data_IF_508676236015
#
_entry.id   IF_508676236015
#
_cell.length_a   1.000
_cell.length_b   1.000
_cell.length_c   1.000
_cell.angle_alpha   90.00
_cell.angle_beta   90.00
_cell.angle_gamma   90.00
#
_symmetry.space_group_name_H-M   'P 1'
#
loop_
_entity.id
_entity.type
_entity.pdbx_description
1 polymer ?
#
# COMPACT_ATOMS: atom_id res chain seq x y z
N UNK A 1 -27.98 22.72 -4.93
CA UNK A 1 -28.61 21.67 -5.37
C UNK A 1 -27.61 21.26 -3.90
N UNK A 2 -27.99 20.84 -2.41
CA UNK A 2 -27.34 20.47 -1.45
C UNK A 2 -27.06 18.95 -1.57
N UNK A 3 -25.48 18.72 -1.58
CA UNK A 3 -25.47 17.37 -1.79
C UNK A 3 -25.91 16.59 -0.04
N UNK A 4 -27.06 15.89 0.14
CA UNK A 4 -26.99 15.75 1.69
C UNK A 4 -25.54 14.52 1.92
N UNK A 5 -25.18 14.77 2.81
CA UNK A 5 -24.33 14.00 3.48
C UNK A 5 -24.38 12.59 3.97
N UNK A 6 -23.65 12.24 3.29
CA UNK A 6 -23.93 10.42 3.17
C UNK A 6 -22.88 10.46 4.64
N UNK A 7 -23.59 9.63 5.18
CA UNK A 7 -23.40 9.00 7.01
C UNK A 7 -23.64 7.25 6.73
N UNK A 8 -22.58 7.03 6.27
CA UNK A 8 -22.18 5.39 6.08
C UNK A 8 -22.16 4.90 7.36
N UNK A 9 -23.19 3.85 7.37
CA UNK A 9 -23.60 3.52 8.86
C UNK A 9 -22.66 2.66 9.17
N UNK A 10 -21.51 2.86 9.64
CA UNK A 10 -20.43 1.57 10.19
C UNK A 10 -21.07 0.67 11.02
N UNK A 11 -20.86 -0.49 9.89
CA UNK A 11 -21.51 -1.93 10.49
C UNK A 11 -20.70 -2.58 11.65
N UNK A 12 -19.73 -1.84 12.20
CA UNK A 12 -19.17 -2.20 13.76
C UNK A 12 -19.80 -0.97 14.84
N UNK A 13 -20.33 -1.77 15.72
CA UNK A 13 -20.75 -0.87 16.46
C UNK A 13 -19.33 -0.34 17.37
N UNK A 14 -19.92 1.26 18.03
CA UNK A 14 -19.20 1.55 18.47
C UNK A 14 -18.42 1.03 19.84
N UNK A 15 -16.91 0.70 19.45
CA UNK A 15 -15.81 0.38 20.71
C UNK A 15 -15.21 -1.52 21.12
N UNK A 16 -15.87 -2.03 19.82
CA UNK A 16 -15.28 -3.28 18.95
C UNK A 16 -14.12 -3.43 18.65
N UNK A 17 -13.21 -3.97 18.43
CA UNK A 17 -11.96 -3.84 17.29
C UNK A 17 -12.60 -4.48 15.92
N UNK A 18 -12.58 -3.46 14.94
CA UNK A 18 -12.77 -3.89 13.78
C UNK A 18 -12.35 -4.99 13.31
N UNK A 19 -13.27 -5.97 12.46
CA UNK A 19 -12.32 -7.63 11.85
C UNK A 19 -11.31 -7.14 10.97
N UNK A 20 -10.79 -7.92 11.62
CA UNK A 20 -9.26 -8.22 11.11
C UNK A 20 -9.15 -9.36 9.95
N UNK A 21 -10.13 -9.92 10.42
CA UNK A 21 -9.79 -11.61 9.43
C UNK A 21 -11.03 -11.59 8.60
N UNK A 22 -11.50 -12.67 8.10
CA UNK A 22 -12.67 -13.04 7.59
C UNK A 22 -13.78 -14.31 8.02
N UNK A 23 -13.10 -14.79 9.05
CA UNK A 23 -13.79 -15.25 10.01
C UNK A 23 -14.74 -14.35 11.17
N UNK A 24 -13.65 -13.44 10.81
CA UNK A 24 -15.17 -12.15 11.55
C UNK A 24 -15.69 -11.31 11.12
N UNK A 25 -15.76 -11.46 9.50
CA UNK A 25 -17.10 -10.73 8.67
C UNK A 25 -18.14 -11.50 8.45
N UNK A 26 -17.72 -12.76 8.11
CA UNK A 26 -18.74 -13.56 7.75
C UNK A 26 -19.67 -14.17 8.42
N UNK A 27 -19.88 -14.10 9.33
CA UNK A 27 -21.29 -14.40 10.79
C UNK A 27 -21.86 -12.96 10.27
N UNK A 28 -21.13 -11.34 9.96
CA UNK A 28 -22.08 -10.61 9.52
C UNK A 28 -22.87 -10.09 8.53
N UNK A 29 -21.69 -10.68 7.50
CA UNK A 29 -22.20 -10.35 5.81
C UNK A 29 -22.24 -11.85 5.05
N UNK A 30 -22.96 -12.43 4.24
CA UNK A 30 -22.71 -13.56 3.23
C UNK A 30 -21.74 -12.74 2.49
N UNK A 31 -20.56 -13.82 2.29
CA UNK A 31 -19.05 -13.69 1.51
C UNK A 31 -19.32 -14.87 0.44
N UNK A 32 -19.15 -14.76 -1.04
CA UNK A 32 -18.97 -15.44 -1.72
C UNK A 32 -17.60 -15.65 -1.96
N UNK A 33 -17.31 -16.34 -2.02
CA UNK A 33 -15.44 -16.69 -3.02
C UNK A 33 -15.58 -17.14 -4.10
N UNK A 34 -14.96 -16.09 -5.54
CA UNK A 34 -15.01 -16.01 -6.49
C UNK A 34 -14.15 -16.83 -7.27
N UNK A 35 -12.83 -17.40 -6.88
CA UNK A 35 -12.19 -18.31 -7.38
C UNK A 35 -11.03 -17.28 -8.17
N UNK A 36 -11.22 -16.00 -8.27
CA UNK A 36 -10.29 -15.29 -8.81
C UNK A 36 -8.74 -15.09 -8.14
N UNK A 37 -8.20 -14.34 -9.00
CA UNK A 37 -6.64 -13.91 -8.33
C UNK A 37 -6.51 -12.06 -8.57
N UNK A 38 -5.69 -11.46 -7.31
CA UNK A 38 -5.52 -10.12 -7.84
C UNK A 38 -5.28 -9.56 -9.08
N UNK A 39 -4.70 -10.03 -10.20
CA UNK A 39 -4.72 -9.98 -11.68
C UNK A 39 -6.19 -9.55 -12.50
N UNK A 40 -6.69 -10.65 -12.14
CA UNK A 40 -8.06 -10.54 -12.63
C UNK A 40 -9.00 -8.77 -12.20
N UNK A 41 -8.87 -8.70 -10.75
CA UNK A 41 -9.33 -7.99 -10.03
C UNK A 41 -9.05 -6.07 -10.39
N UNK A 42 -7.37 -6.44 -10.96
CA UNK A 42 -6.87 -5.53 -11.17
C UNK A 42 -6.58 -4.71 -13.11
N UNK A 43 -7.45 -5.88 -13.66
CA UNK A 43 -7.83 -6.04 -14.91
C UNK A 43 -9.31 -5.24 -15.06
N UNK A 44 -10.38 -5.66 -14.24
CA UNK A 44 -11.48 -5.39 -14.04
C UNK A 44 -11.62 -3.88 -13.39
N UNK A 45 -11.05 -3.74 -12.43
CA UNK A 45 -10.99 -2.31 -11.63
C UNK A 45 -10.56 -1.14 -12.38
N UNK A 46 -10.09 -1.30 -13.64
CA UNK A 46 -9.81 -0.33 -14.58
C UNK A 46 -11.39 0.52 -14.76
N UNK A 47 -12.30 -0.38 -14.88
CA UNK A 47 -13.68 -0.05 -15.06
C UNK A 47 -14.31 0.69 -13.97
N UNK A 48 -14.08 0.66 -12.93
CA UNK A 48 -14.48 1.60 -11.93
C UNK A 48 -14.25 2.87 -12.26
N UNK A 49 -15.68 3.45 -11.52
CA UNK A 49 -15.76 4.76 -11.72
C UNK A 49 -15.33 5.87 -10.58
N UNK A 50 -16.02 5.35 -9.44
CA UNK A 50 -16.50 5.90 -8.07
C UNK A 50 -15.68 4.93 -7.11
N UNK A 51 -15.82 3.90 -6.76
CA UNK A 51 -15.07 2.92 -5.99
C UNK A 51 -14.70 3.77 -4.81
N UNK A 52 -14.72 3.15 -3.88
CA UNK A 52 -13.17 3.70 -2.74
C UNK A 52 -13.06 1.89 -2.29
N UNK A 53 -11.66 2.40 -2.71
CA UNK A 53 -10.77 1.28 -2.74
C UNK A 53 -9.16 1.70 -1.93
N UNK A 54 -9.07 0.44 -1.19
CA UNK A 54 -8.34 0.57 0.18
C UNK A 54 -7.14 -0.62 0.40
N UNK A 55 -6.24 -0.53 1.06
CA UNK A 55 -5.08 -1.28 0.50
C UNK A 55 -4.69 -1.10 2.58
N UNK A 56 -4.41 -2.63 2.64
CA UNK A 56 -3.58 -1.97 4.32
C UNK A 56 -2.61 -2.85 4.44
N UNK A 57 -1.99 -3.04 5.82
CA UNK A 57 -0.83 -3.74 6.54
C UNK A 57 -1.65 -3.81 8.06
N UNK A 58 -0.63 -4.54 8.43
CA UNK A 58 -0.58 -3.75 10.29
C UNK A 58 -0.82 -2.51 10.71
N UNK A 59 0.55 -1.57 10.24
CA UNK A 59 0.84 -0.38 10.39
C UNK A 59 0.57 0.61 9.43
N UNK A 60 -0.26 0.65 8.49
CA UNK A 60 -0.40 1.45 7.51
C UNK A 60 -2.20 1.23 6.74
N UNK A 61 -2.72 2.10 6.51
CA UNK A 61 -4.49 2.07 5.12
C UNK A 61 -3.54 2.91 4.59
N UNK A 62 -3.70 3.15 3.26
CA UNK A 62 -4.36 4.06 1.98
C UNK A 62 -5.77 3.69 1.73
N UNK A 63 -7.14 5.05 1.11
CA UNK A 63 -7.68 4.53 0.67
C UNK A 63 -8.36 6.08 -0.08
N UNK A 64 -8.41 5.54 -1.21
CA UNK A 64 -8.61 6.12 -2.56
C UNK A 64 -9.96 6.04 -2.93
N UNK A 65 -10.11 6.89 -3.99
CA UNK A 65 -11.55 7.18 -4.41
C UNK A 65 -11.25 7.34 -6.39
N UNK A 66 -12.25 6.95 -6.93
CA UNK A 66 -12.00 6.56 -8.25
C UNK A 66 -11.90 4.89 -8.49
N UNK A 67 -11.62 4.61 -10.20
CA UNK A 67 -11.20 3.26 -10.89
C UNK A 67 -9.49 3.01 -10.52
N UNK A 68 -8.93 1.41 -10.92
CA UNK A 68 -7.66 1.55 -10.54
C UNK A 68 -7.08 2.51 -12.33
N UNK A 69 -5.45 2.65 -12.33
CA UNK A 69 -4.87 2.85 -13.00
C UNK A 69 -4.61 2.16 -14.21
N UNK A 70 -4.06 1.87 -14.99
CA UNK A 70 -3.63 1.18 -16.06
C UNK A 70 -2.71 -0.15 -14.95
N UNK A 71 -3.01 -1.27 -15.37
CA UNK A 71 -2.63 -2.23 -15.02
C UNK A 71 -0.79 -2.17 -15.12
N UNK A 72 -0.36 -2.55 -14.14
CA UNK A 72 1.32 -2.47 -13.56
C UNK A 72 1.61 -4.22 -12.79
N UNK A 73 2.17 -4.91 -13.48
CA UNK A 73 2.61 -5.84 -12.96
C UNK A 73 4.20 -6.19 -12.58
N UNK A 74 4.89 -7.29 -12.21
CA UNK A 74 6.38 -6.94 -12.34
C UNK A 74 6.78 -6.63 -13.60
N UNK A 75 6.57 -7.23 -14.53
CA UNK A 75 6.73 -7.02 -16.19
C UNK A 75 6.75 -6.02 -16.99
N UNK A 76 6.18 -4.91 -16.03
CA UNK A 76 5.53 -3.52 -16.44
C UNK A 76 5.78 -2.58 -15.33
N UNK A 77 7.01 -1.18 -16.61
CA UNK A 77 6.99 0.26 -15.41
C UNK A 77 5.87 0.82 -15.10
N UNK A 78 6.41 1.19 -13.64
CA UNK A 78 5.54 1.57 -12.67
C UNK A 78 5.21 3.09 -12.85
N UNK A 79 3.93 3.40 -13.67
CA UNK A 79 3.66 4.66 -13.57
C UNK A 79 2.42 5.19 -12.67
N UNK A 80 2.72 6.54 -11.77
CA UNK A 80 1.49 7.16 -11.19
C UNK A 80 0.32 8.01 -12.11
N UNK A 81 -0.74 7.67 -11.72
CA UNK A 81 -1.52 8.54 -12.60
C UNK A 81 -2.12 9.20 -11.63
N UNK A 82 -2.57 10.49 -11.57
CA UNK A 82 -2.78 11.69 -10.08
C UNK A 82 -4.35 11.53 -10.17
N UNK A 83 -4.95 10.84 -11.11
CA UNK A 83 -6.15 10.79 -11.50
C UNK A 83 -6.82 9.19 -10.74
N UNK A 84 -6.22 8.64 -10.47
CA UNK A 84 -6.65 6.62 -10.70
C UNK A 84 -6.03 6.32 -9.21
N UNK A 85 -6.43 5.59 -8.74
CA UNK A 85 -5.73 4.46 -7.77
C UNK A 85 -4.26 3.57 -8.20
N UNK A 86 -3.33 3.84 -8.30
CA UNK A 86 -2.43 2.92 -9.21
C UNK A 86 -2.60 1.48 -8.11
N UNK A 87 -2.20 0.76 -8.96
CA UNK A 87 -2.56 -0.62 -8.18
C UNK A 87 -0.85 -1.66 -8.86
N UNK A 88 -0.09 -2.17 -8.01
CA UNK A 88 0.83 -3.06 -8.76
C UNK A 88 1.14 -4.07 -7.66
N UNK A 89 1.03 -4.95 -8.53
CA UNK A 89 1.06 -6.69 -7.75
C UNK A 89 2.19 -7.87 -8.33
N UNK A 90 2.59 -8.91 -7.31
CA UNK A 90 3.25 -9.82 -7.71
C UNK A 90 2.24 -10.58 -8.10
N UNK A 91 2.46 -11.20 -9.64
CA UNK A 91 1.78 -12.19 -10.20
C UNK A 91 2.41 -13.44 -9.17
N UNK A 92 1.29 -14.17 -8.86
CA UNK A 92 1.31 -15.23 -8.35
C UNK A 92 1.15 -15.13 -6.42
N UNK A 93 0.60 -13.99 -6.35
CA UNK A 93 0.58 -13.60 -4.86
C UNK A 93 -0.40 -14.21 -4.18
N UNK A 94 -0.47 -15.15 -3.30
CA UNK A 94 -1.90 -15.81 -2.37
C UNK A 94 -2.45 -15.22 -1.86
N UNK A 95 -3.28 -14.45 -2.94
CA UNK A 95 -4.20 -13.60 -2.47
C UNK A 95 -5.70 -14.54 -3.57
N UNK A 96 -7.03 -15.04 -2.48
CA UNK A 96 -7.98 -14.99 -3.14
C UNK A 96 -9.19 -13.97 -3.24
N UNK A 97 -10.27 -13.57 -3.96
CA UNK A 97 -11.17 -12.65 -4.18
C UNK A 97 -12.10 -13.52 -3.17
N UNK A 98 -12.36 -12.31 -2.46
CA UNK A 98 -14.69 -12.63 -1.98
C UNK A 98 -15.20 -11.62 -2.11
N UNK A 99 -16.46 -11.57 -2.31
CA UNK A 99 -17.16 -10.71 -2.47
C UNK A 99 -18.16 -10.76 -1.76
N UNK A 100 -18.70 -9.58 -1.13
CA UNK A 100 -20.33 -9.21 -0.67
C UNK A 100 -21.13 -8.25 -1.67
N UNK A 101 -22.56 -8.78 -1.67
CA UNK A 101 -23.04 -8.33 -2.34
C UNK A 101 -23.47 -6.75 -1.56
N UNK A 102 -24.25 -5.80 -2.31
CA UNK A 102 -24.77 -4.89 -1.75
C UNK A 102 -26.15 -5.40 -0.84
N UNK A 103 -26.12 -4.98 -0.01
CA UNK A 103 -27.29 -4.92 1.15
C UNK A 103 -28.14 -3.90 1.35
N UNK A 104 -29.27 -3.54 1.93
CA UNK A 104 -30.15 -2.50 1.84
C UNK A 104 -29.47 -1.36 3.17
N UNK A 105 -28.51 -0.06 2.42
CA UNK A 105 -28.01 0.90 3.66
C UNK A 105 -26.73 0.20 3.63
N UNK A 106 -26.44 -0.68 3.05
CA UNK A 106 -24.75 -1.18 3.01
C UNK A 106 -24.05 -1.22 1.88
N UNK A 107 -22.85 -0.45 1.03
CA UNK A 107 -22.36 -0.72 -0.37
C UNK A 107 -21.51 -2.43 -0.07
N UNK A 108 -21.52 -2.83 -0.94
CA UNK A 108 -21.07 -4.10 -1.79
C UNK A 108 -19.34 -4.00 -1.57
N UNK A 109 -19.16 -4.80 -1.54
CA UNK A 109 -17.30 -5.01 -1.85
C UNK A 109 -16.20 -6.33 -2.39
N UNK A 110 -15.89 -6.06 -3.41
CA UNK A 110 -14.87 -7.05 -3.38
C UNK A 110 -13.53 -6.62 -2.35
N UNK A 111 -13.21 -7.97 -1.70
CA UNK A 111 -11.89 -8.21 -1.30
C UNK A 111 -10.59 -9.03 -1.04
N UNK A 112 -9.83 -8.69 -1.19
CA UNK A 112 -8.49 -9.82 -1.68
C UNK A 112 -8.04 -10.02 -0.43
N UNK A 113 -8.11 -11.29 0.01
CA UNK A 113 -7.89 -12.26 1.37
C UNK A 113 -6.26 -13.15 1.31
N UNK A 114 -5.98 -13.19 2.27
CA UNK A 114 -4.59 -13.95 2.36
C UNK A 114 -5.16 -15.55 2.52
N UNK A 115 -4.45 -16.55 2.92
CA UNK A 115 -4.82 -18.01 3.32
C UNK A 115 -4.84 -17.85 4.85
N UNK A 116 -4.62 -17.04 5.57
CA UNK A 116 -4.91 -17.00 7.06
C UNK A 116 -6.13 -16.06 7.02
N UNK A 117 -6.76 -15.80 5.90
CA UNK A 117 -8.32 -15.17 6.33
C UNK A 117 -7.88 -13.39 6.16
N UNK A 118 -7.05 -13.12 6.29
CA UNK A 118 -6.32 -11.48 6.97
C UNK A 118 -6.63 -10.89 4.83
N UNK A 119 -7.63 -9.38 5.38
CA UNK A 119 -7.84 -8.95 4.50
C UNK A 119 -6.88 -7.73 3.69
N UNK A 120 -6.37 -7.75 2.59
CA UNK A 120 -4.98 -6.78 2.29
C UNK A 120 -5.41 -5.62 1.41
N UNK A 121 -6.41 -5.81 0.35
CA UNK A 121 -7.07 -4.93 -0.19
C UNK A 121 -8.80 -5.30 -0.64
N UNK A 122 -9.25 -4.25 -0.38
CA UNK A 122 -10.81 -4.03 -0.61
C UNK A 122 -11.05 -3.05 -1.86
N UNK A 123 -12.43 -3.05 -2.68
CA UNK A 123 -12.72 -2.59 -3.40
C UNK A 123 -14.57 -2.05 -3.17
N UNK A 124 -14.64 -1.05 -2.72
CA UNK A 124 -15.99 -0.68 -1.46
C UNK A 124 -16.97 -0.25 -2.88
N UNK A 125 -17.98 -0.45 -3.23
CA UNK A 125 -18.51 -0.28 -4.64
C UNK A 125 -19.31 1.54 -4.24
N UNK A 126 -19.29 2.23 -4.51
CA UNK A 126 -20.47 3.61 -4.38
C UNK A 126 -21.58 3.84 -5.15
N UNK A 127 -21.34 3.09 -6.67
CA UNK A 127 -22.38 3.29 -7.46
C UNK A 127 -22.66 2.47 -7.93
N UNK A 128 -23.74 2.30 -8.53
CA UNK A 128 -24.72 1.26 -8.90
C UNK A 128 -23.62 0.50 -10.60
N UNK A 129 -22.99 1.58 -10.94
CA UNK A 129 -21.85 1.01 -12.08
C UNK A 129 -20.67 -0.12 -11.64
N UNK A 130 -20.12 0.78 -10.45
CA UNK A 130 -18.98 -0.30 -9.81
C UNK A 130 -20.03 -1.68 -9.27
N UNK A 131 -21.35 -1.18 -9.11
CA UNK A 131 -21.63 -2.78 -8.28
C UNK A 131 -22.34 -3.58 -9.74
N UNK A 132 -22.03 -2.97 -11.33
CA UNK A 132 -22.64 -3.89 -11.86
C UNK A 132 -21.13 -4.76 -12.47
N UNK A 133 -19.91 -4.04 -12.66
CA UNK A 133 -18.21 -4.34 -12.73
C UNK A 133 -18.14 -5.29 -11.80
N UNK A 134 -18.59 -5.09 -10.76
CA UNK A 134 -17.74 -6.03 -9.69
C UNK A 134 -18.98 -7.85 -10.00
N UNK A 135 -20.67 -7.47 -10.27
CA UNK A 135 -21.33 -8.51 -10.53
C UNK A 135 -20.76 -9.24 -12.02
N UNK A 136 -20.22 -8.72 -12.81
CA UNK A 136 -19.57 -9.38 -14.01
C UNK A 136 -18.26 -10.60 -13.48
N UNK A 137 -17.29 -10.60 -12.26
CA UNK A 137 -17.18 -11.75 -11.33
C UNK A 137 -17.98 -12.64 -11.45
N UNK A 138 -17.77 -13.54 -11.86
CA UNK A 138 -18.48 -15.03 -11.67
C UNK A 138 -17.67 -15.79 -10.72
N UNK A 139 -18.42 -16.65 -9.80
CA UNK A 139 -17.20 -17.42 -8.89
C UNK A 139 -17.28 -18.69 -10.00
N UNK A 140 -15.77 -19.34 -9.62
CA UNK A 140 -15.14 -20.16 -10.22
C UNK A 140 -14.38 -20.85 -9.72
N UNK A 141 -14.63 -22.01 -9.40
CA UNK A 141 -13.55 -22.70 -8.66
C UNK A 141 -12.33 -22.71 -8.58
N UNK A 142 -11.85 -22.33 -7.32
CA UNK A 142 -10.43 -21.37 -6.84
C UNK A 142 -9.40 -22.74 -7.14
N UNK A 143 -8.29 -21.92 -7.65
CA UNK A 143 -7.07 -22.48 -7.69
C UNK A 143 -6.22 -21.44 -7.10
N UNK A 144 -5.48 -22.48 -6.01
CA UNK A 144 -5.11 -21.75 -4.81
C UNK A 144 -3.59 -21.49 -5.25
N UNK A 145 -2.46 -20.54 -5.95
CA UNK A 145 -1.42 -20.63 -5.82
C UNK A 145 -0.57 -21.18 -4.54
N UNK A 146 0.04 -21.86 -4.89
CA UNK A 146 0.98 -22.85 -3.62
C UNK A 146 2.06 -21.56 -3.43
N UNK A 147 2.05 -21.66 -1.50
CA UNK A 147 2.80 -20.42 -1.21
C UNK A 147 3.90 -20.62 -1.42
N UNK A 148 5.57 -19.39 -1.74
CA UNK A 148 6.32 -19.66 -2.32
C UNK A 148 7.05 -19.30 -1.27
N UNK A 149 7.99 -21.16 -0.66
CA UNK A 149 8.81 -20.99 0.70
C UNK A 149 9.53 -20.01 0.99
N UNK A 150 9.05 -19.24 2.16
CA UNK A 150 10.10 -18.19 2.68
C UNK A 150 11.66 -18.50 2.89
N UNK A 151 12.81 -18.55 2.06
CA UNK A 151 14.04 -18.81 2.40
C UNK A 151 14.44 -18.23 4.14
N UNK A 152 14.51 -19.49 4.87
CA UNK A 152 15.15 -18.83 6.36
C UNK A 152 16.44 -18.52 6.21
N UNK A 153 16.76 -17.04 6.36
CA UNK A 153 18.29 -17.01 6.86
C UNK A 153 18.24 -15.67 7.38
N UNK A 154 18.60 -15.47 8.66
CA UNK A 154 19.19 -14.59 9.60
C UNK A 154 20.47 -13.70 9.01
N UNK A 155 20.71 -14.76 7.97
CA UNK A 155 22.72 -14.18 7.43
C UNK A 155 22.37 -13.57 6.27
N UNK A 156 22.95 -12.45 6.09
CA UNK A 156 23.28 -11.58 4.75
C UNK A 156 24.42 -12.31 4.03
N UNK A 157 24.52 -12.87 2.91
CA UNK A 157 25.83 -13.37 2.85
C UNK A 157 26.56 -12.09 2.19
N UNK A 158 27.61 -11.96 1.78
CA UNK A 158 28.67 -11.24 1.51
C UNK A 158 28.41 -11.25 -0.08
N UNK A 159 28.38 -12.01 -0.59
CA UNK A 159 27.41 -12.59 -2.23
C UNK A 159 26.52 -11.88 -2.46
N UNK A 160 25.59 -12.02 -1.63
CA UNK A 160 24.27 -11.21 -1.84
C UNK A 160 24.36 -9.51 -1.67
N UNK A 161 25.37 -9.22 -0.48
CA UNK A 161 26.08 -7.41 -0.27
C UNK A 161 26.37 -7.15 -1.55
N UNK A 162 27.37 -7.61 -2.01
CA UNK A 162 27.94 -7.37 -3.64
C UNK A 162 26.95 -7.52 -4.79
N UNK A 163 26.33 -8.58 -5.07
CA UNK A 163 25.25 -8.46 -5.81
C UNK A 163 24.17 -7.23 -5.28
N UNK A 164 23.43 -6.94 -4.73
CA UNK A 164 22.77 -5.86 -4.36
C UNK A 164 23.31 -4.40 -4.59
N UNK A 165 24.80 -4.17 -3.79
CA UNK A 165 25.46 -2.85 -4.29
C UNK A 165 25.70 -2.74 -5.66
N UNK A 166 25.93 -4.17 -6.50
CA UNK A 166 26.00 -4.05 -7.70
C UNK A 166 24.74 -3.34 -8.65
N UNK A 167 23.66 -4.05 -8.13
CA UNK A 167 22.39 -3.96 -8.79
C UNK A 167 21.60 -2.76 -8.47
N UNK A 168 21.69 -2.10 -7.23
CA UNK A 168 21.32 -1.08 -6.76
C UNK A 168 20.73 0.17 -7.48
N UNK A 169 21.82 0.50 -8.22
CA UNK A 169 21.99 1.49 -9.14
C UNK A 169 21.09 1.56 -10.52
N UNK A 170 21.20 0.33 -10.69
CA UNK A 170 20.49 -0.48 -11.98
C UNK A 170 19.04 -0.47 -12.06
N UNK A 171 18.86 -1.00 -10.96
CA UNK A 171 17.22 -1.17 -10.87
C UNK A 171 15.95 0.06 -10.83
N UNK A 172 15.55 -0.42 -11.69
CA UNK A 172 14.36 0.65 -12.09
C UNK A 172 13.29 1.04 -10.71
N UNK A 173 12.76 1.76 -10.44
CA UNK A 173 11.85 2.34 -9.55
C UNK A 173 10.50 1.23 -9.67
N UNK A 174 10.67 0.82 -10.68
CA UNK A 174 9.51 -0.52 -10.62
C UNK A 174 9.85 -1.97 -9.88
N UNK A 175 11.15 -2.26 -10.30
CA UNK A 175 12.14 -3.24 -9.00
C UNK A 175 12.38 -2.70 -7.59
N UNK A 176 12.59 -2.01 -7.37
CA UNK A 176 12.80 -1.23 -5.53
C UNK A 176 11.17 -1.27 -5.20
N UNK A 177 10.21 -1.35 -5.73
CA UNK A 177 8.76 -1.04 -5.59
C UNK A 177 8.16 -2.98 -5.54
N UNK A 178 9.13 -3.62 -6.11
CA UNK A 178 8.61 -5.09 -6.22
C UNK A 178 9.45 -5.66 -4.99
N UNK A 179 10.52 -4.88 -4.62
CA UNK A 179 11.12 -5.72 -3.45
C UNK A 179 10.96 -5.30 -2.20
N UNK A 180 9.57 -4.31 -2.32
CA UNK A 180 8.54 -4.04 -0.92
C UNK A 180 7.48 -4.92 -1.08
N UNK A 181 7.19 -5.65 -1.78
CA UNK A 181 6.15 -6.17 -1.84
C UNK A 181 6.50 -7.98 -1.72
N UNK A 182 7.85 -8.32 -2.48
CA UNK A 182 8.21 -9.21 -1.89
C UNK A 182 9.11 -10.37 -0.69
N UNK A 183 8.51 -10.82 0.01
CA UNK A 183 8.78 -11.31 1.35
C UNK A 183 8.43 -10.26 2.68
N UNK A 184 6.96 -9.37 1.65
CA UNK A 184 6.85 -7.96 2.53
C UNK A 184 8.21 -6.87 2.96
N UNK A 185 8.96 -7.00 1.86
CA UNK A 185 9.67 -6.02 1.99
C UNK A 185 11.07 -6.57 3.49
N UNK A 186 10.87 -7.55 3.34
CA UNK A 186 12.19 -7.93 4.51
C UNK A 186 13.54 -7.88 4.13
N UNK A 187 13.26 -8.88 3.04
CA UNK A 187 14.89 -8.74 2.05
C UNK A 187 15.64 -7.32 1.89
N UNK A 188 14.72 -6.57 1.12
CA UNK A 188 14.83 -5.62 1.14
C UNK A 188 15.63 -4.61 2.36
N UNK A 189 14.89 -4.34 3.52
CA UNK A 189 15.15 -4.41 4.44
C UNK A 189 16.45 -4.38 5.47
N UNK A 190 16.38 -6.15 5.08
CA UNK A 190 18.21 -6.45 5.51
C UNK A 190 19.11 -6.10 5.20
N UNK A 191 18.68 -5.95 3.59
CA UNK A 191 19.81 -5.16 2.21
C UNK A 191 19.65 -4.15 2.89
N UNK A 192 19.34 -2.64 3.27
CA UNK A 192 19.35 -1.39 3.43
C UNK A 192 20.49 -0.99 3.96
N UNK A 193 21.29 -1.20 5.77
CA UNK A 193 22.18 -1.49 6.09
C UNK A 193 23.54 -1.73 5.81
N UNK A 194 23.72 -2.26 4.76
CA UNK A 194 24.97 -2.89 3.94
C UNK A 194 24.76 -2.09 2.53
N UNK A 195 24.05 -1.20 2.13
CA UNK A 195 24.59 -0.66 0.55
C UNK A 195 25.19 0.94 0.64
N UNK A 196 25.84 1.36 2.13
CA UNK A 196 26.54 2.49 2.33
C UNK A 196 25.89 3.37 2.89
N UNK A 197 26.05 4.50 3.18
CA UNK A 197 25.22 5.54 3.69
C UNK A 197 25.17 6.27 2.75
N UNK A 198 25.72 6.80 1.99
CA UNK A 198 25.00 7.68 0.56
C UNK A 198 24.01 6.91 -0.14
N UNK A 199 23.37 5.66 -0.13
CA UNK A 199 22.23 4.99 -0.79
C UNK A 199 21.35 4.61 0.27
N UNK A 200 21.31 4.36 1.42
CA UNK A 200 20.66 3.84 2.43
C UNK A 200 21.00 4.93 3.95
N UNK A 201 20.31 5.13 4.63
CA UNK A 201 20.19 5.62 6.07
C UNK A 201 18.93 5.74 6.62
N UNK A 202 19.39 5.35 7.97
CA UNK A 202 18.01 5.32 9.28
C UNK A 202 17.97 6.70 9.17
N UNK A 203 16.93 7.00 9.92
CA UNK A 203 15.90 8.30 10.20
C UNK A 203 15.49 7.90 11.18
N UNK A 204 15.42 9.04 12.53
CA UNK A 204 14.14 8.69 13.58
C UNK A 204 12.56 8.69 13.28
N UNK A 205 12.75 7.19 13.80
CA UNK A 205 10.84 7.37 13.39
C UNK A 205 10.00 7.94 14.01
N UNK A 206 10.10 9.15 14.83
CA UNK A 206 9.36 9.77 16.05
C UNK A 206 9.59 11.18 14.97
N UNK A 207 9.98 11.36 14.02
CA UNK A 207 10.32 12.86 12.73
C UNK A 207 9.26 12.83 11.88
N UNK A 208 8.52 11.59 11.60
CA UNK A 208 8.27 11.09 10.16
C UNK A 208 6.65 12.10 10.62
N UNK A 209 6.26 12.56 11.33
CA UNK A 209 4.87 12.94 11.58
C UNK A 209 5.37 14.38 11.42
N UNK A 210 6.33 15.00 11.76
CA UNK A 210 7.02 17.05 11.69
C UNK A 210 7.46 16.23 10.33
N UNK A 211 7.98 15.33 9.11
CA UNK A 211 8.23 15.30 7.77
C UNK A 211 6.82 16.17 7.37
N UNK A 212 6.21 14.79 7.41
CA UNK A 212 4.65 15.09 6.77
C UNK A 212 4.20 16.39 6.90
N UNK A 213 4.26 16.89 7.86
CA UNK A 213 3.44 17.99 8.26
C UNK A 213 4.00 19.56 7.44
N UNK A 214 5.31 18.74 7.28
CA UNK A 214 6.58 20.39 6.44
C UNK A 214 6.22 19.76 5.10
N UNK A 215 5.51 18.52 4.43
CA UNK A 215 5.57 18.54 3.11
C UNK A 215 4.20 18.73 3.05
N UNK A 216 3.10 18.92 3.81
CA UNK A 216 1.92 19.70 3.73
C UNK A 216 2.08 21.34 3.38
N UNK A 217 3.16 22.09 4.34
CA UNK A 217 2.98 23.08 4.54
C UNK A 217 3.85 23.77 3.04
N UNK A 218 4.58 23.48 2.38
CA UNK A 218 5.11 23.32 1.51
C UNK A 218 4.53 23.01 0.48
N UNK A 219 3.06 22.68 0.24
CA UNK A 219 1.95 22.02 -1.09
C UNK A 219 3.06 21.10 -2.07
N UNK A 220 4.06 20.37 -1.09
CA UNK A 220 4.42 18.83 -2.05
C UNK A 220 3.68 17.98 -2.37
N UNK A 221 3.96 17.70 -4.34
CA UNK A 221 3.17 16.49 -4.34
C UNK A 221 3.79 15.12 -3.95
N UNK A 222 3.28 13.99 -3.55
CA UNK A 222 3.90 13.35 -2.51
C UNK A 222 2.83 11.87 -3.06
N UNK A 223 3.80 10.70 -3.51
CA UNK A 223 3.49 9.69 -3.83
C UNK A 223 2.99 8.95 -2.34
N UNK A 224 2.70 8.43 -2.21
CA UNK A 224 2.54 7.54 -0.69
C UNK A 224 2.14 5.83 -1.47
N UNK A 225 2.73 5.07 -0.50
CA UNK A 225 2.65 3.67 -0.76
C UNK A 225 2.35 3.05 0.27
N UNK A 226 0.97 1.83 0.10
CA UNK A 226 1.07 0.92 1.18
C UNK A 226 0.79 -0.20 0.54
N UNK A 227 2.03 -1.44 1.15
CA UNK A 227 1.56 -2.53 0.40
C UNK A 227 1.05 -3.25 1.37
N UNK A 228 0.16 -4.39 1.27
CA UNK A 228 -0.39 -5.53 1.40
C UNK A 228 -0.49 -7.09 0.85
N UNK A 229 -0.10 -8.07 1.29
CA UNK A 229 -0.25 -9.33 0.71
C UNK A 229 0.30 -9.51 -0.77
N UNK A 230 1.21 -8.74 -1.41
CA UNK A 230 2.11 -9.19 -2.51
C UNK A 230 1.49 -8.35 -3.06
N UNK A 231 0.38 -7.17 -3.11
CA UNK A 231 0.18 -5.66 -3.46
C UNK A 231 0.74 -4.49 -2.92
N UNK A 232 0.80 -3.41 -3.97
CA UNK A 232 0.81 -2.48 -3.41
C UNK A 232 0.00 -1.03 -4.10
N UNK A 233 -0.76 -0.07 -2.79
CA UNK A 233 -1.96 1.02 -3.51
C UNK A 233 -0.70 1.97 -3.60
N UNK A 234 -0.83 2.63 -4.75
CA UNK A 234 -0.18 4.21 -4.48
C UNK A 234 -0.98 4.91 -5.14
N UNK A 235 -1.19 6.49 -4.46
CA UNK A 235 -1.60 7.46 -4.61
C UNK A 235 -0.55 8.79 -4.53
N UNK A 236 -0.55 9.42 -5.41
CA UNK A 236 0.04 10.89 -5.64
C UNK A 236 -0.99 12.30 -5.07
N UNK A 237 -0.48 12.89 -4.84
CA UNK A 237 -1.43 14.42 -4.63
C UNK A 237 -0.66 15.30 -3.33
N UNK A 238 -0.98 16.27 -3.44
CA UNK A 238 -0.55 17.45 -1.91
C UNK A 238 -1.81 16.81 -0.86
N UNK A 239 -0.71 16.79 0.06
CA UNK A 239 -1.71 16.84 1.39
C UNK A 239 -2.44 17.94 1.67
N UNK A 240 -3.51 17.80 1.89
CA UNK A 240 -4.63 19.41 2.72
C UNK A 240 -4.67 19.53 4.18
N UNK A 241 -4.56 18.09 4.85
CA UNK A 241 -4.73 17.64 6.13
C UNK A 241 -3.39 16.60 6.74
N UNK A 242 -2.46 17.45 7.99
CA UNK A 242 -1.91 16.11 8.62
C UNK A 242 -2.38 16.17 9.80
N UNK A 243 -3.02 15.37 10.46
CA UNK A 243 -3.68 15.17 11.90
C UNK A 243 -2.70 14.22 12.36
N UNK A 244 -2.88 14.14 13.99
CA UNK A 244 -2.19 13.20 15.17
C UNK A 244 -3.25 12.74 16.16
N UNK A 245 -3.45 11.29 16.18
CA UNK A 245 -4.64 10.92 16.89
C UNK A 245 -4.57 9.65 17.29
N UNK A 246 -3.85 9.83 18.75
CA UNK A 246 -3.56 7.92 19.48
C UNK A 246 -2.64 7.69 19.12
N UNK A 247 -1.33 8.20 18.57
CA UNK A 247 -0.64 7.32 17.99
C UNK A 247 -0.08 7.55 16.31
N UNK A 248 -1.58 6.96 15.55
CA UNK A 248 -2.04 7.41 13.70
C UNK A 248 -1.85 8.89 13.64
N UNK A 249 -0.63 8.74 12.28
CA UNK A 249 -0.82 10.20 11.74
C UNK A 249 -1.55 10.05 10.69
N UNK A 250 -2.77 10.61 10.01
CA UNK A 250 -3.99 10.67 9.39
C UNK A 250 -3.03 11.99 8.03
N UNK A 251 -3.30 11.41 7.08
CA UNK A 251 -3.09 12.20 6.15
C UNK A 251 -4.26 12.50 5.04
N UNK A 252 -4.70 13.63 4.51
CA UNK A 252 -5.26 13.77 3.83
C UNK A 252 -5.54 14.35 2.70
N UNK A 253 -5.72 14.20 1.64
CA UNK A 253 -5.35 14.72 0.23
C UNK A 253 -6.85 14.76 -0.62
N UNK A 254 -6.49 14.84 -1.77
CA UNK A 254 -7.83 15.87 -2.64
C UNK A 254 -8.64 14.35 -2.93
N UNK A 255 -8.10 13.26 -2.84
CA UNK A 255 -8.89 12.25 -3.51
C UNK A 255 -8.26 10.64 -2.38
N UNK A 256 -7.59 10.99 -1.57
CA UNK A 256 -7.06 9.82 -0.89
C UNK A 256 -6.78 10.09 0.58
N UNK A 257 -7.25 9.14 1.39
CA UNK A 257 -6.00 9.10 2.48
C UNK A 257 -5.28 8.51 2.88
N UNK A 258 -4.64 8.62 3.95
CA UNK A 258 -3.69 8.02 4.49
C UNK A 258 -3.06 7.71 5.91
N UNK A 259 -3.43 6.86 6.46
CA UNK A 259 -2.96 6.47 7.81
C UNK A 259 -1.81 5.86 8.60
N UNK A 260 -0.88 5.97 9.12
CA UNK A 260 0.35 5.06 9.74
C UNK A 260 0.28 5.36 10.96
N UNK A 261 0.29 4.19 11.88
CA UNK A 261 0.26 3.46 12.92
C UNK A 261 1.90 3.91 13.46
N UNK A 262 1.87 5.12 14.02
CA UNK A 262 3.27 5.10 14.56
C UNK A 262 3.79 4.20 15.64
N UNK A 263 3.02 3.38 16.35
CA UNK A 263 3.57 2.28 17.04
C UNK A 263 3.69 1.02 16.70
N UNK A 264 3.39 1.05 15.23
CA UNK A 264 3.53 0.00 14.52
C UNK A 264 5.02 0.27 13.64
N UNK A 265 5.91 1.23 13.61
CA UNK A 265 6.68 1.91 12.94
C UNK A 265 7.90 1.69 13.65
N UNK A 266 9.22 0.62 13.20
CA UNK A 266 9.91 0.30 14.31
C UNK A 266 11.67 1.33 13.88
N UNK A 267 11.58 1.37 12.55
CA UNK A 267 12.22 1.89 11.70
C UNK A 267 11.69 2.47 10.46
N UNK A 268 12.33 3.92 10.03
CA UNK A 268 12.52 4.30 8.83
C UNK A 268 13.57 4.61 7.69
N UNK A 269 13.88 4.49 7.07
CA UNK A 269 14.97 4.38 6.17
C UNK A 269 14.32 5.20 5.00
N UNK A 270 15.70 6.22 4.39
CA UNK A 270 15.69 6.53 3.49
C UNK A 270 17.03 5.59 2.50
N UNK A 271 16.13 5.19 1.08
CA UNK A 271 16.77 4.50 0.27
C UNK A 271 16.97 5.59 -1.10
N UNK A 272 18.14 5.60 -1.46
CA UNK A 272 18.66 6.48 -2.86
C UNK A 272 18.70 5.80 -3.80
N UNK A 273 18.48 5.30 -5.23
CA UNK A 273 19.26 5.04 -6.60
C UNK A 273 19.09 6.01 -7.43
N UNK A 274 20.19 6.11 -8.06
CA UNK A 274 20.28 7.70 -9.33
C UNK A 274 19.17 8.56 -9.54
N UNK A 275 18.14 8.12 -9.99
CA UNK A 275 16.57 8.52 -10.04
C UNK A 275 15.81 8.52 -8.99
N UNK A 276 15.86 7.86 -7.91
CA UNK A 276 14.94 7.45 -7.42
C UNK A 276 15.10 7.10 -5.87
N UNK A 277 14.40 8.06 -5.14
CA UNK A 277 14.74 8.60 -3.49
C UNK A 277 13.29 8.35 -2.76
N UNK A 278 13.04 7.26 -2.17
CA UNK A 278 12.02 6.97 -1.25
C UNK A 278 12.63 6.88 0.23
N UNK A 279 11.13 7.12 1.13
CA UNK A 279 11.24 7.13 2.55
C UNK A 279 10.54 5.68 2.87
N UNK A 280 10.95 4.64 3.46
CA UNK A 280 10.53 3.61 3.85
C UNK A 280 10.53 3.63 5.14
N UNK A 281 8.90 2.95 5.70
CA UNK A 281 8.69 2.97 6.92
C UNK A 281 8.68 1.17 7.27
N UNK A 282 9.29 0.74 8.38
CA UNK A 282 9.41 -0.64 8.55
C UNK A 282 8.95 -1.22 9.69
N UNK A 283 8.38 -1.97 10.22
CA UNK A 283 7.92 -2.91 11.63
C UNK A 283 8.78 -3.70 12.52
N UNK A 284 8.72 -4.01 13.46
CA UNK A 284 9.32 -4.83 14.59
C UNK A 284 10.22 -5.75 13.51
N UNK A 285 8.91 -6.72 12.78
CA UNK A 285 9.16 -7.81 12.72
C UNK A 285 10.62 -7.33 10.45
N UNK A 286 10.69 -5.75 10.26
CA UNK A 286 11.01 -5.69 8.91
C UNK A 286 10.41 -5.67 7.92
N UNK A 287 9.11 -5.86 7.90
CA UNK A 287 8.35 -5.44 6.98
C UNK A 287 8.05 -4.43 6.60
N UNK A 288 7.46 -4.20 5.44
CA UNK A 288 7.25 -2.79 4.79
C UNK A 288 5.89 -2.09 4.85
N UNK A 289 6.25 -0.90 6.07
CA UNK A 289 4.68 -0.28 6.07
C UNK A 289 4.20 0.55 5.47
N UNK A 290 4.95 1.18 5.14
CA UNK A 290 4.49 2.71 4.18
C UNK A 290 5.61 3.08 2.85
N UNK A 291 6.18 3.59 2.15
CA UNK A 291 6.56 4.08 1.17
C UNK A 291 6.51 5.44 0.93
N UNK A 292 7.05 6.27 0.67
CA UNK A 292 7.03 7.97 0.18
C UNK A 292 8.06 8.33 -0.92
N UNK A 293 7.70 8.84 -1.74
CA UNK A 293 8.67 9.85 -3.13
C UNK A 293 7.79 10.64 -3.54
N UNK A 294 8.77 11.10 -4.43
CA UNK A 294 8.17 12.48 -5.12
C UNK A 294 6.74 11.89 -6.25
N UNK A 295 6.19 13.13 -7.00
CA UNK A 295 5.56 13.05 -7.98
C UNK A 295 6.62 13.65 -9.32
N UNK A 296 7.44 13.35 -10.54
CA UNK A 296 7.15 11.82 -10.82
C UNK A 296 7.65 10.88 -9.60
N UNK A 297 8.26 9.86 -9.95
CA UNK A 297 8.91 9.30 -9.08
C UNK A 297 10.14 8.82 -9.33
N UNK A 298 11.24 9.84 -10.58
CA UNK A 298 12.23 10.69 -10.34
C UNK A 298 12.13 11.77 -9.63
N UNK A 299 13.53 11.54 -9.06
CA UNK A 299 13.50 13.11 -7.56
C UNK A 299 13.51 14.20 -8.30
N UNK A 300 12.23 14.89 -7.82
CA UNK A 300 12.39 16.17 -8.08
C UNK A 300 13.67 16.46 -6.96
N UNK A 301 14.75 17.89 -7.11
CA UNK A 301 15.93 18.57 -6.53
C UNK A 301 15.25 18.79 -5.08
N UNK A 302 13.45 19.40 -4.74
CA UNK A 302 12.84 20.04 -3.41
C UNK A 302 12.91 18.36 -2.68
N UNK A 303 12.61 16.96 -2.99
CA UNK A 303 12.43 15.81 -2.72
C UNK A 303 13.86 15.72 -1.97
N UNK A 304 14.79 15.85 -2.78
CA UNK A 304 16.23 15.10 -2.48
C UNK A 304 16.65 15.75 -1.30
N UNK A 305 16.24 17.20 -1.10
CA UNK A 305 16.70 18.34 -0.31
C UNK A 305 16.09 18.25 1.07
N UNK A 306 14.69 17.69 0.92
CA UNK A 306 13.34 17.15 1.98
C UNK A 306 14.19 15.76 2.73
N UNK A 307 14.43 14.93 2.25
CA UNK A 307 14.76 13.71 2.66
C UNK A 307 16.27 14.01 3.28
N UNK A 308 17.16 14.73 2.55
CA UNK A 308 18.62 15.05 3.23
C UNK A 308 18.63 15.77 4.81
N UNK A 309 17.37 16.35 4.79
CA UNK A 309 16.44 17.65 5.90
C UNK A 309 16.83 16.98 7.36
N UNK A 310 16.21 15.49 7.22
CA UNK A 310 16.11 14.62 8.34
C UNK A 310 17.23 14.28 8.83
N UNK A 311 16.85 14.51 10.65
CA UNK A 311 17.54 13.71 11.13
C UNK A 311 18.31 12.29 11.20
N UNK A 312 19.51 11.49 10.91
CA UNK A 312 20.37 10.34 10.75
C UNK A 312 19.90 9.88 12.13
N UNK A 313 19.10 8.63 12.01
CA UNK A 313 19.43 7.90 13.48
C UNK A 313 20.99 7.73 13.89
N UNK A 314 21.49 7.68 15.10
CA UNK A 314 22.56 7.28 15.40
C UNK A 314 22.79 5.66 15.19
N UNK A 315 23.78 5.33 14.83
CA UNK A 315 24.60 4.01 14.24
C UNK A 315 24.14 2.84 15.52
#
# INVERSE_FOLDING_TARGET
>A
MMIQGWQAQCVCPKGQPLPAALSELAPQTPLTTLGHDIETLALLGTQFEDALITTRNDGAVISGRGGYGRLQSRDHSFTVNARRVNLRFCPGAPLQLARHAPERGQPGAVVAIDAGGQIHHRVQYITEHDSRVAASLRPEPAHLPALPEAAPGNVVSLGAVRAARQSWEASTSAGHLDDLMGDQGRSRRRMLPCLGTERAWQVIPRMLPGFLETLRRRGANVTRMVPGGGVLQAQSGVFRRVARMDGIVLCQAARSDFALDMNRVASVWVAASRLHWQLEAYDDQHRAVAALCALPLSCGRDWRDALLSLPRAPC
#
